data_IF_438102638664
#
_entry.id   IF_438102638664
#
_cell.length_a   1.000
_cell.length_b   1.000
_cell.length_c   1.000
_cell.angle_alpha   90.00
_cell.angle_beta   90.00
_cell.angle_gamma   90.00
#
_symmetry.space_group_name_H-M   'P 1'
#
loop_
_entity.id
_entity.type
_entity.pdbx_description
1 polymer ?
#
# COMPACT_ATOMS: atom_id res chain seq x y z
N UNK A 1 23.05 15.74 7.49
CA UNK A 1 22.59 14.46 8.35
C UNK A 1 21.15 14.50 7.27
N UNK A 2 20.81 12.83 7.73
CA UNK A 2 20.03 12.39 7.46
C UNK A 2 18.78 12.23 7.94
N UNK A 3 18.41 12.97 8.97
CA UNK A 3 17.95 13.06 10.17
C UNK A 3 16.53 13.51 9.47
N UNK A 4 16.57 14.45 8.50
CA UNK A 4 14.72 14.94 7.78
C UNK A 4 13.88 13.74 7.71
N UNK A 5 14.72 12.55 7.50
CA UNK A 5 13.85 11.26 6.70
C UNK A 5 12.85 10.95 8.22
N UNK A 6 13.22 11.29 9.25
CA UNK A 6 12.57 10.71 10.57
C UNK A 6 11.87 12.25 11.06
N UNK A 7 11.75 13.30 10.28
CA UNK A 7 10.88 13.79 10.19
C UNK A 7 9.66 14.23 9.28
N UNK A 8 9.86 13.19 8.55
CA UNK A 8 8.97 13.26 6.92
C UNK A 8 8.03 12.37 7.13
N UNK A 9 6.42 13.05 6.90
CA UNK A 9 5.00 12.04 6.93
C UNK A 9 4.91 11.97 5.74
N UNK A 10 4.03 10.66 5.48
CA UNK A 10 3.76 10.77 3.92
C UNK A 10 2.41 10.33 4.49
N UNK A 11 1.29 10.93 3.76
CA UNK A 11 -0.36 10.67 3.94
C UNK A 11 -0.86 10.44 2.46
N UNK A 12 -1.66 9.33 2.27
CA UNK A 12 -2.22 9.12 1.05
C UNK A 12 -3.65 9.82 0.95
N UNK A 13 -3.51 10.89 0.42
CA UNK A 13 -4.49 11.85 0.16
C UNK A 13 -5.67 11.12 -1.03
N UNK A 14 -4.95 10.17 -2.02
CA UNK A 14 -6.38 9.95 -3.09
C UNK A 14 -5.89 8.62 -3.26
N UNK A 15 -6.89 7.94 -4.04
CA UNK A 15 -6.92 6.46 -4.58
C UNK A 15 -7.90 6.75 -5.75
N UNK A 16 -7.23 6.35 -7.12
CA UNK A 16 -7.76 5.54 -8.02
C UNK A 16 -7.49 4.85 -8.71
N UNK A 17 -8.29 3.84 -9.15
CA UNK A 17 -8.38 2.73 -9.66
C UNK A 17 -8.91 2.72 -11.29
N UNK A 18 -7.72 2.15 -11.56
CA UNK A 18 -8.33 1.87 -13.43
C UNK A 18 -9.37 1.10 -13.46
N UNK A 19 -10.14 1.34 -14.52
CA UNK A 19 -11.76 0.58 -14.53
C UNK A 19 -11.83 0.88 -16.12
N UNK A 20 -11.86 -0.20 -17.34
CA UNK A 20 -12.57 0.41 -18.21
C UNK A 20 -11.06 1.16 -19.11
N UNK A 21 -9.65 0.86 -18.59
CA UNK A 21 -8.94 1.99 -19.50
C UNK A 21 -9.00 3.08 -18.83
N UNK A 22 -10.03 4.00 -18.07
CA UNK A 22 -10.38 4.88 -17.08
C UNK A 22 -9.63 4.64 -15.68
N UNK A 23 -9.15 5.92 -15.29
CA UNK A 23 -8.46 5.88 -13.65
C UNK A 23 -9.85 6.64 -12.80
N UNK A 24 -10.57 6.10 -12.20
CA UNK A 24 -11.62 6.74 -11.52
C UNK A 24 -11.40 6.93 -9.69
N UNK A 25 -11.28 7.54 -9.36
CA UNK A 25 -11.82 8.28 -8.12
C UNK A 25 -12.16 7.35 -6.98
N UNK A 26 -11.84 6.23 -5.86
CA UNK A 26 -12.27 5.53 -4.95
C UNK A 26 -13.13 6.70 -3.72
N UNK A 27 -14.14 6.87 -3.77
CA UNK A 27 -14.54 8.20 -2.94
C UNK A 27 -14.60 7.33 -1.88
N UNK A 28 -14.76 6.40 -1.62
CA UNK A 28 -14.78 5.50 -0.14
C UNK A 28 -13.59 5.93 0.42
N UNK A 29 -12.69 6.26 -0.54
CA UNK A 29 -10.99 6.16 0.32
C UNK A 29 -10.94 7.11 0.86
N UNK A 30 -10.22 7.21 2.94
CA UNK A 30 -10.32 7.78 3.58
C UNK A 30 -8.77 7.90 3.79
N UNK A 31 -7.95 9.64 3.54
CA UNK A 31 -6.61 9.70 4.23
C UNK A 31 -5.85 8.83 4.82
N UNK A 32 -4.40 8.26 4.67
CA UNK A 32 -4.20 7.47 5.73
C UNK A 32 -2.68 7.46 5.54
N UNK A 33 -2.43 7.98 7.03
CA UNK A 33 -0.66 7.84 7.28
C UNK A 33 -0.10 6.78 7.16
N UNK A 34 0.91 7.10 6.31
CA UNK A 34 1.74 5.77 6.40
C UNK A 34 2.90 6.19 6.97
N UNK A 35 3.17 4.40 7.56
CA UNK A 35 4.55 3.97 8.31
C UNK A 35 5.77 3.97 7.39
N UNK A 36 6.96 4.52 7.58
CA UNK A 36 8.37 4.44 6.82
C UNK A 36 8.66 2.80 7.12
N UNK A 37 8.67 1.79 6.81
CA UNK A 37 8.78 0.40 7.88
C UNK A 37 10.50 0.84 7.88
N UNK A 38 11.43 1.64 7.05
CA UNK A 38 12.57 1.48 7.43
C UNK A 38 13.77 2.45 8.74
N UNK A 39 12.48 2.72 9.37
CA UNK A 39 13.07 3.61 10.87
C UNK A 39 12.18 3.17 11.82
N UNK A 40 10.80 1.95 11.64
CA UNK A 40 10.34 1.07 12.52
C UNK A 40 9.79 -0.10 11.90
N UNK A 41 10.36 -0.86 13.06
CA UNK A 41 9.61 -2.44 12.85
C UNK A 41 8.04 -2.33 12.63
N UNK A 42 7.80 -3.20 12.10
CA UNK A 42 5.88 -3.48 11.62
C UNK A 42 5.57 -4.15 11.89
N UNK A 43 4.75 -4.81 12.85
CA UNK A 43 4.42 -5.86 13.09
C UNK A 43 3.16 -5.94 12.30
N UNK A 44 3.12 -7.18 12.00
CA UNK A 44 2.08 -7.82 11.38
C UNK A 44 1.44 -8.94 12.41
N UNK A 45 0.61 -8.93 13.21
CA UNK A 45 -0.15 -9.85 14.18
C UNK A 45 -0.62 -10.32 13.47
N UNK A 46 -0.42 -11.98 13.66
CA UNK A 46 -1.22 -13.09 13.09
C UNK A 46 -0.99 -13.73 11.92
N UNK A 47 -0.03 -12.84 11.07
CA UNK A 47 0.64 -13.17 10.16
C UNK A 47 2.06 -13.45 10.31
N UNK A 48 1.77 -14.89 9.29
CA UNK A 48 3.45 -16.08 9.61
C UNK A 48 4.37 -15.12 8.08
N UNK A 49 5.38 -14.83 9.18
CA UNK A 49 6.41 -14.02 7.97
C UNK A 49 6.30 -14.31 6.47
N UNK A 50 6.71 -15.70 6.52
CA UNK A 50 6.76 -16.56 4.91
C UNK A 50 5.73 -15.97 3.92
N UNK A 51 4.59 -15.65 4.73
CA UNK A 51 2.97 -15.61 3.86
C UNK A 51 2.43 -13.70 3.52
N UNK A 52 3.86 -12.96 3.34
CA UNK A 52 3.94 -11.51 3.00
C UNK A 52 5.25 -11.01 2.86
N UNK A 53 5.48 -10.02 1.59
CA UNK A 53 6.49 -9.81 1.28
C UNK A 53 6.39 -8.16 1.65
N UNK A 54 7.98 -7.77 2.11
CA UNK A 54 7.46 -5.95 2.07
C UNK A 54 7.93 -5.01 1.41
N UNK A 55 7.19 -4.13 1.18
CA UNK A 55 7.46 -3.48 -0.25
C UNK A 55 7.83 -1.82 0.97
N UNK A 56 7.98 -0.57 0.51
CA UNK A 56 8.52 0.89 0.65
C UNK A 56 7.23 1.06 1.12
N UNK A 57 6.19 0.93 0.84
CA UNK A 57 4.87 1.50 0.77
C UNK A 57 3.60 0.41 1.38
N UNK A 58 4.10 -1.00 1.48
CA UNK A 58 3.17 -1.84 1.82
C UNK A 58 3.22 -3.43 1.79
N UNK A 59 2.65 -4.12 1.79
CA UNK A 59 3.16 -5.38 2.00
C UNK A 59 1.96 -6.09 0.97
N UNK A 60 2.68 -7.02 0.61
CA UNK A 60 1.69 -8.04 -0.83
C UNK A 60 1.94 -9.37 0.26
N UNK A 61 0.80 -9.85 0.38
CA UNK A 61 0.38 -10.75 1.16
C UNK A 61 -0.56 -11.81 0.43
N UNK A 62 -0.48 -13.32 0.75
CA UNK A 62 -1.83 -14.40 0.08
C UNK A 62 -3.03 -13.61 0.92
N UNK A 63 -3.86 -14.15 -0.39
CA UNK A 63 -4.95 -14.14 0.01
C UNK A 63 -5.26 -15.08 1.97
N UNK A 64 -6.28 -14.08 2.32
CA UNK A 64 -6.22 -14.65 3.75
C UNK A 64 -8.19 -14.13 3.77
N UNK A 65 -8.63 -15.29 4.02
CA UNK A 65 -10.30 -15.00 4.00
C UNK A 65 -10.76 -14.22 5.08
N UNK A 66 -10.06 -14.94 6.26
CA UNK A 66 -10.49 -14.42 7.37
C UNK A 66 -10.24 -12.83 7.83
N UNK A 67 -9.26 -12.78 7.60
CA UNK A 67 -8.48 -11.11 7.82
C UNK A 67 -8.95 -10.53 6.55
N UNK A 68 -9.23 -10.17 5.41
CA UNK A 68 -10.33 -9.58 4.19
C UNK A 68 -11.58 -9.81 4.58
N UNK A 69 -12.23 -10.76 5.02
CA UNK A 69 -13.50 -10.82 6.04
C UNK A 69 -13.96 -9.59 6.94
N UNK A 70 -12.91 -9.51 8.25
CA UNK A 70 -13.23 -8.66 9.10
C UNK A 70 -13.40 -6.89 8.59
N UNK A 71 -13.05 -6.99 7.11
CA UNK A 71 -13.11 -5.36 6.36
C UNK A 71 -14.02 -5.55 5.29
N UNK A 72 -15.18 -6.82 5.64
CA UNK A 72 -15.97 -6.86 4.51
C UNK A 72 -15.48 -6.99 3.31
N UNK A 73 -14.08 -7.50 3.03
CA UNK A 73 -13.80 -7.58 1.84
C UNK A 73 -13.94 -9.34 1.05
N UNK A 74 -14.93 -9.94 0.25
CA UNK A 74 -14.45 -10.97 -0.41
C UNK A 74 -13.77 -11.04 -1.65
N UNK A 75 -13.00 -11.81 -1.98
CA UNK A 75 -12.45 -11.66 -3.43
C UNK A 75 -11.40 -12.82 -3.32
N UNK A 76 -11.65 -13.29 -4.90
CA UNK A 76 -10.91 -14.63 -5.38
C UNK A 76 -9.96 -14.40 -6.05
N UNK A 77 -9.35 -13.11 -5.80
CA UNK A 77 -7.51 -13.13 -6.06
C UNK A 77 -6.72 -14.37 -4.93
N UNK A 78 -5.65 -14.21 -5.30
CA UNK A 78 -4.35 -15.08 -4.50
C UNK A 78 -3.91 -14.41 -3.64
N UNK A 79 -4.06 -12.88 -3.47
CA UNK A 79 -3.07 -11.66 -3.07
C UNK A 79 -3.59 -10.51 -2.60
N UNK A 80 -3.69 -9.97 -1.73
CA UNK A 80 -3.81 -8.70 -1.83
C UNK A 80 -2.60 -7.44 -0.96
N UNK A 81 -2.86 -6.25 -1.60
CA UNK A 81 -1.31 -5.64 -1.10
C UNK A 81 -1.93 -4.44 0.05
N UNK A 82 -1.48 -4.50 1.17
CA UNK A 82 -1.87 -3.81 2.03
C UNK A 82 -1.16 -2.42 2.58
N UNK A 83 -1.64 -1.74 2.10
CA UNK A 83 -1.03 -0.13 2.54
C UNK A 83 -0.25 -0.21 3.84
N UNK A 84 0.72 0.00 4.76
CA UNK A 84 1.61 0.61 5.85
C UNK A 84 1.08 1.22 6.24
N UNK A 85 0.14 1.45 7.17
CA UNK A 85 -0.58 2.65 7.74
C UNK A 85 -0.35 2.44 9.07
N UNK A 86 -0.46 4.15 9.44
CA UNK A 86 -0.31 4.02 11.18
C UNK A 86 -1.46 3.39 11.72
N UNK A 87 -2.33 3.55 11.41
CA UNK A 87 -3.59 2.68 12.10
C UNK A 87 -4.16 2.26 10.48
N UNK A 88 -4.82 0.68 11.18
CA UNK A 88 -5.97 0.14 10.33
C UNK A 88 -7.06 0.40 10.15
N UNK A 89 -7.81 1.45 9.23
CA UNK A 89 -8.80 1.72 9.42
C UNK A 89 -9.90 0.97 9.52
N UNK A 90 -11.13 0.67 10.38
CA UNK A 90 -12.00 -0.21 10.24
C UNK A 90 -13.18 -0.66 8.73
N UNK A 91 -13.20 -0.05 8.06
CA UNK A 91 -13.21 0.38 6.39
C UNK A 91 -12.45 -0.54 5.48
N UNK A 92 -11.32 -0.82 5.77
CA UNK A 92 -9.86 -1.68 5.09
C UNK A 92 -9.61 -0.99 3.62
N UNK A 93 -9.76 0.48 3.77
CA UNK A 93 -9.17 1.54 3.05
C UNK A 93 -7.79 0.90 2.74
N UNK A 94 -6.99 0.63 3.67
CA UNK A 94 -5.60 0.22 3.39
C UNK A 94 -5.68 -1.02 2.62
N UNK A 95 -6.47 -1.93 2.45
CA UNK A 95 -5.85 -3.08 1.47
C UNK A 95 -7.22 -2.66 0.02
N UNK A 96 -5.58 -2.97 -0.77
CA UNK A 96 -5.92 -2.96 -2.20
C UNK A 96 -6.03 -3.98 -2.27
N UNK A 97 -6.74 -4.46 -3.59
CA UNK A 97 -6.93 -5.79 -4.38
C UNK A 97 -5.92 -5.89 -5.46
N UNK A 98 -5.64 -6.67 -6.42
CA UNK A 98 -5.16 -6.59 -7.46
C UNK A 98 -5.78 -6.13 -8.52
N UNK A 99 -4.92 -4.96 -8.90
CA UNK A 99 -5.38 -4.24 -10.12
C UNK A 99 -4.59 -2.57 -10.69
N UNK A 100 -4.91 -1.93 -11.00
CA UNK A 100 -3.61 -0.91 -11.98
C UNK A 100 -4.57 0.35 -11.07
N UNK A 101 -3.58 1.49 -10.01
CA UNK A 101 -4.05 1.86 -9.50
C UNK A 101 -3.24 3.54 -9.63
N UNK A 102 -3.90 4.65 -9.20
CA UNK A 102 -2.52 5.79 -8.88
C UNK A 102 -3.15 6.09 -7.40
N UNK A 103 -2.16 6.38 -6.89
CA UNK A 103 -2.01 6.82 -5.44
C UNK A 103 -1.54 8.35 -5.42
N UNK A 104 -2.02 9.58 -4.42
CA UNK A 104 -1.30 10.31 -4.36
C UNK A 104 -1.15 10.37 -3.02
N UNK A 105 0.02 10.99 -2.80
CA UNK A 105 0.69 11.11 -1.29
C UNK A 105 1.11 12.76 -1.57
N UNK A 106 0.70 12.81 0.17
CA UNK A 106 1.63 14.25 0.50
C UNK A 106 2.33 13.79 1.20
N UNK A 107 3.95 14.33 1.14
CA UNK A 107 4.87 14.06 2.12
C UNK A 107 5.36 15.82 2.89
N UNK A 108 5.24 15.60 4.08
CA UNK A 108 5.82 16.66 4.63
C UNK A 108 5.92 16.37 6.20
N UNK A 109 7.74 17.35 6.18
CA UNK A 109 8.34 17.49 6.96
C UNK A 109 8.15 18.80 7.96
N UNK A 110 9.21 18.90 8.96
CA UNK A 110 9.13 19.65 10.20
C UNK A 110 8.98 21.34 9.23
N UNK A 111 10.18 21.49 8.70
CA UNK A 111 10.48 22.65 8.19
C UNK A 111 10.49 22.97 6.74
N UNK A 112 9.81 21.83 6.01
CA UNK A 112 9.51 21.89 4.87
C UNK A 112 7.99 22.22 4.26
N UNK A 113 7.56 22.67 2.97
CA UNK A 113 6.49 22.72 2.54
C UNK A 113 6.58 21.18 1.83
N UNK A 114 5.16 21.47 2.26
CA UNK A 114 4.64 19.84 1.94
C UNK A 114 4.52 19.63 0.42
N UNK A 115 4.84 18.50 -0.14
CA UNK A 115 5.29 17.97 -1.36
C UNK A 115 3.80 17.08 -1.85
N UNK A 116 3.22 16.91 -2.71
CA UNK A 116 2.77 16.34 -3.69
C UNK A 116 3.09 15.53 -4.30
N UNK A 117 3.06 14.02 -4.15
CA UNK A 117 3.12 13.25 -5.63
C UNK A 117 2.45 12.24 -5.85
N UNK A 118 2.37 11.83 -7.26
CA UNK A 118 1.40 10.67 -7.49
C UNK A 118 2.29 9.47 -8.21
N UNK A 119 1.88 8.16 -7.76
CA UNK A 119 2.67 7.43 -8.40
C UNK A 119 1.22 6.30 -8.55
N UNK A 120 2.29 5.77 -9.59
CA UNK A 120 1.55 4.36 -10.68
C UNK A 120 1.58 3.15 -9.74
N UNK A 121 0.61 2.58 -9.26
CA UNK A 121 0.92 1.23 -8.63
C UNK A 121 0.03 0.35 -9.47
N UNK A 122 0.68 -0.57 -9.73
CA UNK A 122 0.31 -2.01 -10.35
C UNK A 122 0.68 -3.19 -9.32
N UNK A 123 -0.74 -3.69 -8.94
CA UNK A 123 -0.48 -5.02 -8.30
C UNK A 123 -0.98 -6.31 -9.09
N UNK A 124 -0.25 -7.16 -9.55
CA UNK A 124 -1.17 -8.42 -10.08
C UNK A 124 -0.98 -9.32 -9.05
N UNK A 125 -1.74 -10.45 -9.66
CA UNK A 125 -2.74 -11.15 -9.10
C UNK A 125 -1.62 -12.49 -9.00
N UNK A 126 -0.62 -12.91 -8.53
CA UNK A 126 0.35 -14.03 -8.39
C UNK A 126 1.31 -14.00 -7.35
N UNK A 127 1.47 -14.96 -6.77
CA UNK A 127 2.50 -15.16 -5.70
C UNK A 127 3.67 -16.18 -6.39
N UNK A 128 4.51 -15.83 -5.42
CA UNK A 128 5.91 -16.97 -5.67
C UNK A 128 6.51 -16.89 -4.46
N UNK A 129 7.02 -18.08 -4.21
CA UNK A 129 7.71 -18.51 -2.69
C UNK A 129 9.05 -17.52 -2.79
N UNK A 130 9.98 -17.17 -4.15
CA UNK A 130 10.67 -16.75 -4.30
C UNK A 130 10.45 -15.47 -3.95
N UNK A 131 11.39 -14.92 -3.28
CA UNK A 131 11.19 -13.14 -2.84
C UNK A 131 11.39 -12.07 -3.96
N UNK A 132 13.04 -12.55 -4.50
CA UNK A 132 13.10 -11.46 -5.74
C UNK A 132 12.16 -11.80 -6.71
N UNK A 133 11.58 -12.84 -7.37
CA UNK A 133 10.62 -12.99 -8.58
C UNK A 133 9.54 -12.09 -7.79
N UNK A 134 8.65 -12.22 -6.50
CA UNK A 134 7.44 -11.42 -6.34
C UNK A 134 8.10 -9.63 -5.92
N UNK A 135 9.38 -9.27 -5.69
CA UNK A 135 9.28 -8.23 -5.59
C UNK A 135 9.93 -7.55 -6.76
N UNK A 136 9.92 -8.37 -8.35
CA UNK A 136 10.23 -7.46 -9.49
C UNK A 136 9.29 -8.03 -9.64
N UNK A 137 8.33 -9.02 -9.85
CA UNK A 137 7.14 -9.25 -11.08
C UNK A 137 5.70 -8.88 -10.65
N UNK A 138 5.14 -8.79 -9.61
CA UNK A 138 4.22 -9.00 -8.24
C UNK A 138 3.70 -7.47 -8.03
N UNK A 139 4.46 -6.59 -7.43
CA UNK A 139 4.07 -5.47 -7.30
C UNK A 139 4.98 -4.30 -8.55
N UNK A 140 4.58 -3.05 -8.89
CA UNK A 140 5.29 -2.35 -9.18
C UNK A 140 4.84 -0.76 -8.91
N UNK A 141 5.87 -0.08 -8.14
CA UNK A 141 5.27 1.33 -7.82
C UNK A 141 6.35 2.14 -8.60
N UNK A 142 5.93 3.30 -9.11
CA UNK A 142 6.46 4.47 -10.04
C UNK A 142 6.13 5.66 -9.89
N UNK A 143 7.27 6.99 -9.41
CA UNK A 143 6.33 8.01 -9.58
C UNK A 143 6.12 8.63 -10.72
N UNK A 144 4.88 9.28 -10.75
CA UNK A 144 4.27 9.66 -12.22
C UNK A 144 4.51 11.77 -11.98
N UNK A 145 4.85 11.88 -13.14
CA UNK A 145 4.99 13.09 -13.50
C UNK A 145 3.45 14.07 -13.31
#
# INVERSE_FOLDING_TARGET
GNDFAEDVEGIVVELYKKENDVYTKVYSFLPLNLVWSHYRQVTMPKIQPKLFKHMDFGYILKSNTEYLTRFGITSQSNVFFELDVAVRPNTGSHILLPGDYKIKIIFAGNNSTPVEKTYHLIIKDSWSDDENIMLENNVSIEETN
#
